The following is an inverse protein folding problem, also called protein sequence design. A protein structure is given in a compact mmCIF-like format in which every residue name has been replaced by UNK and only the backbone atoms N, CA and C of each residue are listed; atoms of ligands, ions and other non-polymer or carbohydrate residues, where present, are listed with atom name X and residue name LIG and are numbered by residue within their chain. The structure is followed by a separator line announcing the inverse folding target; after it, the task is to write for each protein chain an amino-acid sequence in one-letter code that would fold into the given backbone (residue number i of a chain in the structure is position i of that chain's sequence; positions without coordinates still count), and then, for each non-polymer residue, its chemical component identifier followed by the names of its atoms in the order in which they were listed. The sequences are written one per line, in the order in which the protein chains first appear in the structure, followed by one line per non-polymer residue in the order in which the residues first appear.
data_IF_024102876900
#
_entry.id   IF_024102876900
#
_cell.length_a   1.000
_cell.length_b   1.000
_cell.length_c   1.000
_cell.angle_alpha   90.00
_cell.angle_beta   90.00
_cell.angle_gamma   90.00
#
_symmetry.space_group_name_H-M   'P 1'
#
loop_
_entity.id
_entity.type
_entity.pdbx_description
1 polymer ?
#
# COMPACT_ATOMS: atom_id res chain seq x y z
N UNK A 1 -72.37 -15.85 -52.26
CA UNK A 1 -72.12 -14.14 -51.52
C UNK A 1 -71.14 -13.95 -50.22
N UNK A 2 -70.46 -12.99 -50.60
CA UNK A 2 -69.37 -12.55 -48.76
C UNK A 2 -68.86 -14.17 -48.18
N UNK A 3 -67.66 -14.09 -48.06
CA UNK A 3 -66.70 -13.03 -46.91
C UNK A 3 -67.24 -13.05 -45.95
N UNK A 4 -66.27 -13.18 -44.66
CA UNK A 4 -64.80 -13.05 -44.63
C UNK A 4 -64.81 -13.35 -43.36
N UNK A 5 -63.29 -14.41 -43.08
CA UNK A 5 -62.27 -13.25 -42.09
C UNK A 5 -62.89 -13.00 -40.71
N UNK A 6 -62.05 -13.34 -39.50
CA UNK A 6 -61.02 -14.28 -38.96
C UNK A 6 -61.26 -14.74 -37.92
N UNK A 7 -60.69 -15.65 -37.05
CA UNK A 7 -59.55 -15.74 -36.31
C UNK A 7 -59.32 -15.16 -34.83
N UNK A 8 -59.51 -15.75 -33.76
CA UNK A 8 -59.05 -15.49 -32.27
C UNK A 8 -59.50 -16.82 -31.62
N UNK A 9 -58.26 -17.68 -30.87
CA UNK A 9 -58.42 -18.45 -30.10
C UNK A 9 -56.79 -18.59 -29.51
N UNK A 10 -55.64 -18.57 -29.32
CA UNK A 10 -54.72 -19.24 -28.08
C UNK A 10 -54.94 -20.55 -27.61
N UNK A 11 -54.60 -22.04 -27.98
CA UNK A 11 -54.35 -22.73 -26.47
C UNK A 11 -53.35 -23.59 -26.41
N UNK A 12 -52.73 -23.68 -25.37
CA UNK A 12 -51.55 -24.68 -25.31
C UNK A 12 -51.32 -26.38 -25.80
N UNK A 13 -50.33 -26.32 -25.89
CA UNK A 13 -49.88 -28.21 -26.23
C UNK A 13 -49.36 -28.51 -27.32
N UNK A 14 -48.36 -29.67 -27.31
CA UNK A 14 -47.96 -30.13 -26.45
C UNK A 14 -46.08 -30.39 -27.01
N UNK A 15 -45.17 -30.95 -25.86
CA UNK A 15 -43.88 -31.57 -26.04
C UNK A 15 -43.46 -32.73 -27.63
N UNK A 16 -43.09 -32.61 -28.41
CA UNK A 16 -42.77 -33.74 -29.00
C UNK A 16 -40.90 -33.81 -28.76
N UNK A 17 -40.58 -34.48 -28.53
CA UNK A 17 -39.12 -35.19 -28.62
C UNK A 17 -37.65 -34.59 -29.09
N UNK A 18 -36.49 -34.97 -28.57
CA UNK A 18 -35.20 -35.33 -29.10
C UNK A 18 -35.26 -35.62 -29.86
N UNK A 19 -34.72 -35.90 -31.25
CA UNK A 19 -33.96 -35.90 -32.56
C UNK A 19 -32.24 -35.21 -32.72
N UNK A 20 -31.64 -35.88 -31.86
CA UNK A 20 -29.93 -35.87 -32.59
C UNK A 20 -29.43 -35.35 -33.45
N UNK A 21 -29.16 -33.98 -33.35
CA UNK A 21 -27.96 -33.36 -34.16
C UNK A 21 -26.89 -34.14 -33.72
N UNK A 22 -26.33 -35.44 -34.58
CA UNK A 22 -24.83 -35.75 -34.49
C UNK A 22 -24.26 -34.55 -35.79
N UNK A 23 -23.72 -34.27 -34.96
CA UNK A 23 -21.89 -33.71 -35.23
C UNK A 23 -21.67 -33.31 -36.60
N UNK A 24 -22.26 -31.90 -36.62
CA UNK A 24 -21.02 -31.41 -37.92
C UNK A 24 -20.02 -31.15 -37.14
N UNK A 25 -19.15 -31.73 -37.37
CA UNK A 25 -17.51 -30.90 -36.87
C UNK A 25 -17.49 -29.71 -37.49
N UNK A 26 -17.13 -28.94 -36.81
CA UNK A 26 -17.09 -27.52 -37.36
C UNK A 26 -14.81 -27.88 -37.00
N UNK A 27 -15.23 -28.22 -39.03
CA UNK A 27 -13.58 -28.32 -39.25
C UNK A 27 -13.13 -26.58 -39.04
N UNK A 28 -12.24 -26.00 -37.90
CA UNK A 28 -11.63 -25.10 -37.96
C UNK A 28 -10.93 -24.91 -38.90
N UNK A 29 -10.92 -24.46 -40.21
CA UNK A 29 -10.22 -24.21 -41.36
C UNK A 29 -9.22 -23.62 -40.41
N UNK A 30 -8.17 -24.26 -40.06
CA UNK A 30 -6.54 -23.53 -39.75
C UNK A 30 -6.68 -22.30 -40.85
N UNK A 31 -6.41 -21.22 -40.02
CA UNK A 31 -6.36 -20.03 -40.09
C UNK A 31 -5.30 -19.86 -40.89
N UNK A 32 -4.50 -19.59 -42.44
CA UNK A 32 -3.73 -19.39 -43.39
C UNK A 32 -2.47 -18.88 -42.74
N UNK A 33 -1.24 -19.72 -42.34
CA UNK A 33 0.04 -19.03 -42.06
C UNK A 33 0.17 -18.11 -41.71
N UNK A 34 0.10 -17.05 -40.96
CA UNK A 34 0.64 -15.56 -41.32
C UNK A 34 1.99 -15.60 -41.11
N UNK A 35 2.48 -15.49 -42.15
CA UNK A 35 4.14 -15.29 -42.36
C UNK A 35 4.55 -14.01 -41.57
N UNK A 36 5.20 -14.67 -40.34
CA UNK A 36 5.57 -13.65 -39.52
C UNK A 36 6.59 -12.90 -39.98
N UNK A 37 6.26 -11.72 -40.15
CA UNK A 37 7.28 -10.51 -40.02
C UNK A 37 8.39 -10.32 -39.61
N UNK A 38 9.34 -10.19 -40.24
CA UNK A 38 10.68 -10.35 -39.52
C UNK A 38 10.77 -9.32 -38.65
N UNK A 39 11.13 -9.66 -37.38
CA UNK A 39 10.92 -8.46 -36.51
C UNK A 39 12.61 -8.07 -36.03
N UNK A 40 12.76 -6.83 -36.17
CA UNK A 40 14.18 -6.17 -35.78
C UNK A 40 13.99 -5.64 -34.50
N UNK A 41 15.04 -6.32 -33.77
CA UNK A 41 15.04 -6.21 -32.32
C UNK A 41 16.08 -4.65 -31.70
N UNK A 42 15.35 -4.01 -31.37
CA UNK A 42 16.46 -2.57 -31.01
C UNK A 42 16.39 -2.83 -29.59
N UNK A 43 17.89 -2.91 -29.40
CA UNK A 43 18.09 -2.30 -27.61
C UNK A 43 18.10 -0.91 -27.29
N UNK A 44 18.21 0.28 -28.18
CA UNK A 44 18.05 1.89 -27.35
C UNK A 44 16.99 1.73 -26.82
N UNK A 45 16.07 1.04 -27.27
CA UNK A 45 14.28 1.58 -26.39
C UNK A 45 14.06 1.02 -24.93
N UNK A 46 15.25 -0.03 -24.95
CA UNK A 46 14.82 -1.17 -23.62
C UNK A 46 15.58 0.18 -22.35
N UNK A 47 16.14 0.78 -22.35
CA UNK A 47 16.08 2.00 -21.67
C UNK A 47 14.80 2.89 -20.77
N UNK A 48 13.87 2.74 -21.63
CA UNK A 48 12.57 2.92 -21.13
C UNK A 48 11.87 1.55 -20.24
N UNK A 49 12.09 0.74 -20.45
CA UNK A 49 11.37 -0.54 -19.58
C UNK A 49 12.44 -0.44 -18.23
N UNK A 50 14.03 0.28 -18.49
CA UNK A 50 14.65 -0.10 -16.85
C UNK A 50 14.05 0.81 -16.12
N UNK A 51 13.62 1.86 -16.18
CA UNK A 51 12.76 3.37 -15.45
C UNK A 51 11.27 2.35 -15.10
N UNK A 52 10.97 1.48 -15.60
CA UNK A 52 9.65 0.70 -15.38
C UNK A 52 10.13 -0.16 -13.70
N UNK A 53 11.29 -0.57 -13.78
CA UNK A 53 12.08 -1.50 -12.88
C UNK A 53 11.70 -1.03 -11.30
N UNK A 54 11.20 -1.04 -10.13
CA UNK A 54 10.95 -0.05 -9.49
C UNK A 54 12.47 -0.53 -7.94
N UNK A 55 13.11 0.65 -7.72
CA UNK A 55 14.48 -0.15 -6.82
C UNK A 55 14.10 -0.86 -5.52
N UNK A 56 14.79 -1.98 -5.61
CA UNK A 56 14.48 -2.51 -4.49
C UNK A 56 14.94 -2.08 -3.20
N UNK A 57 15.97 -1.19 -3.36
CA UNK A 57 16.37 -0.57 -1.54
C UNK A 57 16.00 1.16 -1.62
N UNK A 58 15.41 1.25 -0.14
CA UNK A 58 15.01 2.89 -0.13
C UNK A 58 16.06 3.90 -0.53
N UNK A 59 16.30 4.90 -1.68
CA UNK A 59 17.32 5.94 -1.89
C UNK A 59 17.44 6.60 -0.84
N UNK A 60 19.11 6.66 -0.39
CA UNK A 60 19.41 7.59 0.61
C UNK A 60 19.10 9.00 0.68
N UNK A 61 18.57 9.79 1.64
CA UNK A 61 17.92 11.42 1.15
C UNK A 61 19.23 12.13 0.84
N UNK A 62 18.54 13.24 -0.20
CA UNK A 62 19.59 14.34 -0.86
C UNK A 62 20.12 15.36 0.28
N UNK A 63 21.38 15.44 0.28
CA UNK A 63 22.09 16.00 0.79
C UNK A 63 22.14 17.48 1.05
N UNK A 64 21.59 18.00 2.03
CA UNK A 64 20.58 19.28 2.21
C UNK A 64 21.36 20.45 3.59
N UNK A 65 21.32 21.18 3.84
CA UNK A 65 21.62 21.80 4.87
C UNK A 65 20.49 22.80 5.02
N UNK A 66 20.10 22.58 6.26
CA UNK A 66 18.23 23.20 6.34
C UNK A 66 17.11 22.45 6.40
N UNK A 67 15.80 22.85 6.95
CA UNK A 67 14.70 22.05 6.98
C UNK A 67 14.54 21.99 5.34
N UNK A 68 13.71 21.10 4.68
CA UNK A 68 12.91 21.04 3.05
C UNK A 68 11.90 21.87 3.91
N UNK A 69 10.97 21.99 2.25
CA UNK A 69 10.14 22.74 2.25
C UNK A 69 8.63 22.17 2.81
N UNK A 70 8.96 20.65 2.94
CA UNK A 70 8.57 19.85 3.64
C UNK A 70 8.30 19.93 5.10
N UNK A 71 9.08 19.85 5.69
CA UNK A 71 9.64 20.52 7.03
C UNK A 71 10.39 19.08 7.51
N UNK A 72 11.06 18.52 6.88
CA UNK A 72 11.73 17.12 6.77
C UNK A 72 13.11 17.75 7.19
N UNK A 73 14.00 17.12 8.42
CA UNK A 73 15.16 17.83 8.13
C UNK A 73 16.29 16.60 8.75
N UNK A 74 17.07 16.41 8.35
CA UNK A 74 18.90 15.54 8.59
C UNK A 74 18.70 14.97 9.67
N UNK A 75 19.65 14.26 9.98
CA UNK A 75 19.87 13.87 11.60
C UNK A 75 21.07 15.07 11.26
N UNK A 76 21.88 15.64 12.69
CA UNK A 76 23.35 16.05 12.89
C UNK A 76 24.33 14.65 12.39
N UNK A 77 25.27 15.81 12.08
CA UNK A 77 26.41 14.33 11.48
C UNK A 77 26.79 13.69 12.80
N UNK A 78 27.16 14.48 13.93
CA UNK A 78 27.38 13.70 14.77
C UNK A 78 26.24 13.44 15.81
N UNK A 79 26.15 12.37 16.60
CA UNK A 79 25.14 12.09 17.59
C UNK A 79 25.41 12.93 19.00
N UNK A 80 23.87 13.39 19.62
CA UNK A 80 24.76 14.04 20.09
C UNK A 80 24.90 13.39 22.05
N UNK A 81 25.61 13.92 22.85
CA UNK A 81 25.86 13.33 23.94
C UNK A 81 25.08 12.89 25.13
N UNK A 82 23.88 12.48 24.43
CA UNK A 82 22.94 12.17 25.33
C UNK A 82 22.94 10.78 26.00
N UNK A 83 22.14 10.28 26.94
CA UNK A 83 22.08 8.91 27.70
C UNK A 83 21.46 8.14 26.98
N UNK A 84 19.91 8.61 25.45
CA UNK A 84 19.66 7.99 24.82
C UNK A 84 19.43 8.58 23.81
N UNK A 85 19.37 7.64 22.47
CA UNK A 85 19.26 7.88 21.45
C UNK A 85 17.78 7.45 20.79
N UNK A 86 17.58 8.12 19.55
CA UNK A 86 16.19 7.99 18.94
C UNK A 86 16.59 7.51 17.56
N UNK A 87 16.68 6.78 16.87
CA UNK A 87 16.80 6.01 15.48
C UNK A 87 15.87 6.46 14.69
N UNK A 88 16.22 7.55 13.33
CA UNK A 88 14.74 7.33 12.51
C UNK A 88 14.22 5.79 12.04
N UNK A 89 13.30 6.18 11.14
CA UNK A 89 12.64 4.81 10.50
C UNK A 89 13.64 4.49 9.29
N UNK A 90 13.04 3.66 8.61
CA UNK A 90 13.56 2.92 7.38
C UNK A 90 13.25 4.56 5.96
N UNK A 91 12.67 5.13 6.17
CA UNK A 91 12.05 6.26 5.61
C UNK A 91 12.81 8.01 6.03
N UNK A 92 13.48 7.24 6.57
CA UNK A 92 14.09 8.92 7.51
C UNK A 92 13.53 9.31 8.01
N UNK A 93 12.32 9.56 8.90
CA UNK A 93 11.60 9.89 9.95
C UNK A 93 12.10 9.89 11.06
N UNK A 94 10.96 11.12 12.06
CA UNK A 94 10.99 10.77 13.48
C UNK A 94 10.13 9.54 13.39
N UNK A 95 10.61 8.26 14.49
CA UNK A 95 9.29 7.14 14.76
C UNK A 95 8.35 8.06 15.72
N UNK A 96 7.75 9.13 15.28
CA UNK A 96 6.45 9.70 17.04
C UNK A 96 5.26 9.10 16.07
N UNK A 97 3.97 8.34 16.07
CA UNK A 97 2.88 8.16 15.60
C UNK A 97 1.66 8.25 17.10
N UNK A 98 0.52 8.24 16.11
CA UNK A 98 -0.55 8.46 17.26
C UNK A 98 -1.39 7.00 16.41
N UNK A 99 -1.23 6.51 17.95
CA UNK A 99 -2.50 4.93 18.31
C UNK A 99 -3.91 5.87 18.67
N UNK A 100 -4.90 5.08 17.62
CA UNK A 100 -6.19 4.99 18.28
C UNK A 100 -6.51 3.89 18.69
N UNK A 101 -6.85 3.79 19.90
CA UNK A 101 -7.70 2.33 20.48
C UNK A 101 -8.89 2.73 21.42
N UNK A 102 -9.82 1.52 20.62
CA UNK A 102 -11.32 1.95 21.28
C UNK A 102 -12.29 3.30 20.64
N UNK A 103 -11.63 3.55 19.08
CA UNK A 103 -12.18 5.09 18.97
C UNK A 103 -11.80 5.85 19.77
N UNK A 104 -12.06 6.35 20.82
CA UNK A 104 -11.82 7.41 21.45
C UNK A 104 -10.54 7.80 22.34
N UNK A 105 -9.88 6.55 22.43
CA UNK A 105 -8.54 6.76 23.50
C UNK A 105 -7.74 7.25 22.46
N UNK A 106 -6.95 8.57 22.23
CA UNK A 106 -5.21 8.38 21.23
C UNK A 106 -4.50 8.80 22.11
N UNK A 107 -3.28 7.84 21.69
CA UNK A 107 -2.25 7.74 22.09
C UNK A 107 -1.32 7.68 21.58
N UNK A 108 0.41 8.79 21.59
CA UNK A 108 1.00 9.08 20.91
C UNK A 108 2.38 7.69 21.73
N UNK A 109 2.89 7.30 20.43
CA UNK A 109 3.58 6.47 20.76
C UNK A 109 5.17 7.14 20.14
N UNK A 110 6.27 6.94 20.49
CA UNK A 110 7.77 6.44 20.80
C UNK A 110 7.92 5.31 20.06
N UNK A 111 8.81 5.03 19.04
CA UNK A 111 9.45 3.60 18.84
C UNK A 111 11.10 3.88 18.64
N UNK A 112 11.60 2.85 18.88
CA UNK A 112 13.49 2.62 18.33
C UNK A 112 14.08 4.10 19.20
N UNK A 113 13.63 3.84 20.56
CA UNK A 113 14.71 4.37 21.37
C UNK A 113 15.69 3.38 22.33
N UNK A 114 17.17 3.88 22.19
CA UNK A 114 17.70 3.27 22.50
C UNK A 114 18.65 3.82 23.52
N UNK A 115 19.28 3.23 24.74
CA UNK A 115 20.30 3.82 25.68
C UNK A 115 19.35 3.58 27.03
N UNK A 116 19.47 4.82 28.07
CA UNK A 116 18.84 4.96 29.06
C UNK A 116 17.01 5.39 29.24
N UNK A 117 16.36 5.09 29.19
CA UNK A 117 15.30 5.21 28.64
C UNK A 117 14.26 5.74 29.88
N UNK A 118 14.91 5.53 31.31
CA UNK A 118 14.16 5.90 32.61
C UNK A 118 14.83 7.72 32.22
N UNK A 119 15.40 8.18 31.69
CA UNK A 119 15.83 9.67 31.25
C UNK A 119 15.45 10.07 30.33
N UNK A 120 14.97 9.20 29.09
CA UNK A 120 14.18 9.83 28.13
C UNK A 120 12.62 10.41 28.45
N UNK A 121 12.20 9.07 29.34
CA UNK A 121 10.85 9.15 29.98
C UNK A 121 10.69 10.26 31.00
N UNK A 122 11.61 10.85 31.35
CA UNK A 122 11.62 12.19 32.85
C UNK A 122 11.72 12.91 31.87
N UNK A 123 12.57 13.07 30.57
CA UNK A 123 12.48 14.73 30.23
C UNK A 123 11.32 14.94 29.24
N UNK A 124 10.76 13.75 29.00
CA UNK A 124 9.38 13.49 28.14
C UNK A 124 8.30 13.76 29.05
N UNK A 125 8.00 13.07 30.36
CA UNK A 125 7.12 13.33 31.36
C UNK A 125 7.19 14.92 31.55
N UNK A 126 8.43 15.92 31.93
CA UNK A 126 8.22 16.80 32.49
C UNK A 126 7.96 18.02 30.88
N UNK A 127 8.15 18.02 29.91
CA UNK A 127 8.01 18.21 28.75
C UNK A 127 6.12 18.05 28.42
N UNK A 128 5.67 17.49 29.10
CA UNK A 128 4.19 17.01 29.06
C UNK A 128 3.40 17.68 29.75
N UNK A 129 3.93 17.54 31.02
CA UNK A 129 3.37 18.33 32.36
C UNK A 129 3.70 19.58 32.13
N UNK A 130 4.29 20.45 31.58
CA UNK A 130 4.94 21.64 31.08
C UNK A 130 3.65 22.03 30.21
N UNK A 131 3.45 21.22 28.95
CA UNK A 131 2.38 21.92 27.87
C UNK A 131 1.01 21.86 28.06
N UNK A 132 0.84 20.69 29.31
CA UNK A 132 -0.82 20.34 29.73
C UNK A 132 -0.96 20.79 30.67
N UNK A 133 -0.22 20.87 32.18
CA UNK A 133 -0.64 20.88 33.25
C UNK A 133 -1.10 19.80 34.05
N UNK A 134 -1.11 18.70 33.40
CA UNK A 134 -1.81 17.21 33.83
C UNK A 134 -0.72 16.27 33.70
N UNK A 135 -1.15 15.45 34.82
CA UNK A 135 0.13 14.01 34.57
C UNK A 135 -0.97 13.02 33.09
N UNK A 136 -0.65 13.22 32.12
CA UNK A 136 -1.41 12.02 31.46
C UNK A 136 -0.36 11.00 30.81
N UNK A 137 0.68 10.34 31.36
CA UNK A 137 1.91 9.91 30.95
C UNK A 137 1.16 8.62 31.80
N UNK A 138 1.00 7.43 30.49
CA UNK A 138 0.82 5.72 30.91
C UNK A 138 1.70 5.39 30.72
N UNK A 139 2.67 4.61 31.62
CA UNK A 139 4.11 3.75 31.39
C UNK A 139 3.78 2.69 30.59
N UNK A 140 2.30 1.99 30.82
CA UNK A 140 2.22 0.34 31.11
C UNK A 140 1.96 -0.12 29.26
N UNK A 141 2.22 0.89 28.54
CA UNK A 141 2.11 0.76 26.87
C UNK A 141 3.68 0.92 26.34
N UNK A 142 4.07 1.48 26.95
CA UNK A 142 6.03 1.65 26.56
C UNK A 142 6.69 0.30 26.48
N UNK A 143 6.49 -0.47 27.24
CA UNK A 143 7.48 -1.88 27.13
C UNK A 143 6.88 -2.41 25.91
N UNK A 144 5.96 -2.01 25.29
CA UNK A 144 5.43 -2.85 23.85
C UNK A 144 6.21 -2.89 22.55
N UNK A 145 6.58 -2.03 22.68
CA UNK A 145 7.64 -1.21 21.72
C UNK A 145 9.12 -1.05 21.93
N UNK A 146 9.52 -0.95 23.10
CA UNK A 146 11.27 -1.12 23.16
C UNK A 146 11.05 -2.65 23.07
N UNK A 147 11.41 -3.28 21.29
CA UNK A 147 12.06 -4.32 21.38
C UNK A 147 12.91 -4.49 20.95
N UNK A 148 14.51 -4.95 21.46
CA UNK A 148 15.70 -4.79 20.94
C UNK A 148 15.77 -5.51 19.72
N UNK A 149 16.14 -4.93 18.72
CA UNK A 149 16.91 -5.70 17.06
C UNK A 149 18.56 -5.65 18.05
#
# INVERSE_FOLDING_TARGET
MAASLTLRRALRGACVELGSLRGQRFVCDAAPEETRTGFLESTEEYGFVERLIPPSRIPAPPKRVGPSPSGWTPPADSPPPLPYMIRRSRMHNIPVYTDLTHGSRRTTLVRKVEGDIWFFICVWWGLVLLISGRDIFDMHFLSIYITPF
#
